data_IF_474448754183
#
_entry.id   IF_474448754183
#
_cell.length_a   1.000
_cell.length_b   1.000
_cell.length_c   1.000
_cell.angle_alpha   90.00
_cell.angle_beta   90.00
_cell.angle_gamma   90.00
#
_symmetry.space_group_name_H-M   'P 1'
#
loop_
_entity.id
_entity.type
_entity.pdbx_description
1 polymer ?
#
# COMPACT_ATOMS: atom_id res chain seq x y z
N UNK A 1 -3.63 -24.67 5.58
CA UNK A 1 -3.57 -24.05 6.25
C UNK A 1 -3.12 -23.06 6.31
N UNK A 2 -3.16 -21.65 7.07
CA UNK A 2 -2.39 -20.40 7.52
C UNK A 2 -1.14 -20.26 7.88
N UNK A 3 -0.06 -19.67 7.37
CA UNK A 3 0.84 -19.51 7.78
C UNK A 3 0.82 -19.37 9.31
N UNK A 4 2.12 -19.53 10.02
CA UNK A 4 1.89 -19.08 11.48
C UNK A 4 2.99 -18.15 11.47
N UNK A 5 3.18 -16.79 11.49
CA UNK A 5 3.74 -15.82 11.70
C UNK A 5 4.89 -15.64 12.84
N UNK A 6 5.82 -15.91 12.71
CA UNK A 6 6.92 -15.35 14.03
C UNK A 6 6.42 -13.82 14.26
N UNK A 7 6.47 -13.53 15.68
CA UNK A 7 6.42 -12.06 16.21
C UNK A 7 6.90 -11.18 15.35
N UNK A 8 6.46 -10.24 14.96
CA UNK A 8 7.52 -9.09 13.78
C UNK A 8 8.90 -8.25 14.78
N UNK A 9 8.67 -8.55 16.04
CA UNK A 9 10.29 -8.58 16.72
C UNK A 9 10.91 -10.24 16.21
N UNK A 10 11.17 -11.05 15.73
CA UNK A 10 11.95 -11.77 15.52
C UNK A 10 12.62 -12.00 13.76
N UNK A 11 11.87 -10.40 13.72
CA UNK A 11 12.82 -10.10 11.78
C UNK A 11 13.77 -9.90 11.96
N UNK A 12 14.44 -10.54 11.23
CA UNK A 12 16.16 -10.17 11.13
C UNK A 12 16.61 -8.66 10.45
N UNK A 13 17.28 -8.23 11.15
CA UNK A 13 17.14 -6.60 11.07
C UNK A 13 18.73 -6.36 10.00
N UNK A 14 19.38 -7.27 9.56
CA UNK A 14 20.99 -7.28 9.05
C UNK A 14 20.32 -7.87 7.84
N UNK A 15 19.15 -8.14 7.48
CA UNK A 15 18.13 -8.74 6.53
C UNK A 15 16.90 -7.52 5.97
N UNK A 16 16.85 -6.36 6.26
CA UNK A 16 15.84 -5.48 5.95
C UNK A 16 14.60 -6.01 6.99
N UNK A 17 14.54 -6.55 7.82
CA UNK A 17 13.34 -7.35 8.47
C UNK A 17 12.62 -8.38 7.78
N UNK A 18 13.57 -9.27 7.18
CA UNK A 18 12.85 -10.46 6.61
C UNK A 18 12.68 -11.60 8.10
N UNK A 19 11.43 -11.82 7.71
CA UNK A 19 10.94 -12.69 8.74
C UNK A 19 10.52 -14.11 8.57
N UNK A 20 9.93 -14.57 7.29
CA UNK A 20 9.57 -15.87 6.80
C UNK A 20 10.35 -15.90 5.08
N UNK A 21 10.09 -16.97 4.79
CA UNK A 21 10.29 -17.65 3.73
C UNK A 21 9.44 -18.28 3.35
N UNK A 22 8.87 -18.21 1.93
CA UNK A 22 7.94 -19.74 1.37
C UNK A 22 6.50 -19.33 1.94
N UNK A 23 5.78 -20.19 1.95
CA UNK A 23 3.79 -20.16 1.72
C UNK A 23 3.65 -19.24 0.14
N UNK A 24 2.41 -19.08 0.31
CA UNK A 24 1.18 -18.70 -0.63
C UNK A 24 0.80 -16.88 0.05
N UNK A 25 0.41 -16.25 -1.08
CA UNK A 25 -0.52 -15.00 -0.72
C UNK A 25 -1.85 -15.22 -0.83
N UNK A 26 -2.01 -16.47 0.48
CA UNK A 26 -4.12 -16.49 0.31
C UNK A 26 -4.49 -15.61 0.87
N UNK A 27 -5.63 -15.21 0.80
CA UNK A 27 -6.71 -14.40 1.48
C UNK A 27 -6.15 -14.57 3.21
N UNK A 28 -5.96 -16.23 3.74
CA UNK A 28 -6.13 -15.71 5.20
C UNK A 28 -4.45 -15.46 5.25
N UNK A 29 -3.35 -15.87 4.69
CA UNK A 29 -2.31 -15.55 5.07
C UNK A 29 -1.98 -13.82 4.90
N UNK A 30 -2.85 -13.67 3.56
CA UNK A 30 -1.97 -11.71 3.53
C UNK A 30 -2.92 -11.01 4.90
N UNK A 31 -4.22 -11.68 5.10
CA UNK A 31 -4.74 -11.23 6.16
C UNK A 31 -4.26 -11.24 7.47
N UNK A 32 -3.49 -12.25 7.48
CA UNK A 32 -3.08 -12.78 9.07
C UNK A 32 -1.13 -11.97 9.09
N UNK A 33 -0.69 -11.03 8.25
CA UNK A 33 0.02 -10.71 7.76
C UNK A 33 -0.05 -9.12 8.33
N UNK A 34 -0.91 -8.76 7.32
CA UNK A 34 -0.80 -7.54 7.30
C UNK A 34 -2.17 -7.10 8.63
N UNK A 35 -2.50 -7.90 9.62
CA UNK A 35 -2.52 -7.76 11.08
C UNK A 35 -1.44 -7.65 12.05
N UNK A 36 -0.35 -7.97 11.70
CA UNK A 36 0.51 -8.37 12.19
C UNK A 36 1.85 -6.94 11.74
N UNK A 37 1.52 -6.68 11.26
CA UNK A 37 2.31 -5.10 10.14
C UNK A 37 3.69 -5.91 9.06
N UNK A 38 2.95 -7.41 8.53
CA UNK A 38 4.36 -7.93 7.74
C UNK A 38 3.33 -7.89 6.06
N UNK A 39 4.44 -7.97 5.72
CA UNK A 39 3.98 -7.84 4.23
C UNK A 39 4.87 -8.45 2.95
N UNK A 40 4.11 -9.46 2.31
CA UNK A 40 4.76 -10.30 1.28
C UNK A 40 6.06 -9.20 0.77
N UNK A 41 6.87 -9.32 -0.25
CA UNK A 41 7.74 -9.12 -0.88
C UNK A 41 8.75 -10.15 -1.82
N UNK A 42 8.75 -10.06 -2.69
CA UNK A 42 9.30 -11.16 -3.90
C UNK A 42 10.74 -10.47 -3.97
N UNK A 43 12.05 -11.63 -3.47
CA UNK A 43 13.22 -11.44 -3.66
C UNK A 43 13.44 -12.28 -5.07
N UNK A 44 14.35 -12.40 -5.77
CA UNK A 44 14.43 -12.80 -6.96
C UNK A 44 15.40 -13.95 -6.66
N UNK A 45 15.25 -15.49 -7.15
CA UNK A 45 15.99 -16.61 -6.78
C UNK A 45 15.29 -17.07 -5.40
N UNK A 46 14.43 -16.27 -4.71
CA UNK A 46 13.87 -16.76 -3.24
C UNK A 46 12.59 -17.00 -3.16
N UNK A 47 11.97 -18.19 -2.21
CA UNK A 47 10.70 -18.21 -2.03
C UNK A 47 10.06 -17.41 -1.49
N UNK A 48 8.86 -17.06 -1.82
CA UNK A 48 7.77 -15.83 -0.93
C UNK A 48 8.44 -15.36 0.36
N UNK A 49 9.25 -13.86 0.58
CA UNK A 49 9.73 -13.58 1.48
C UNK A 49 8.81 -12.88 2.39
N UNK A 50 8.41 -12.64 3.29
CA UNK A 50 7.56 -11.80 4.04
C UNK A 50 7.87 -10.59 5.29
N UNK A 51 7.66 -9.62 5.07
CA UNK A 51 9.36 -8.58 6.15
C UNK A 51 8.41 -7.42 7.18
N UNK A 52 9.26 -7.76 7.97
CA UNK A 52 8.57 -6.08 9.17
C UNK A 52 10.03 -5.68 8.99
N UNK A 53 10.52 -4.38 8.05
CA UNK A 53 11.75 -3.58 8.53
C UNK A 53 11.57 -3.08 9.55
N UNK A 54 12.92 -2.82 10.22
CA UNK A 54 13.53 -2.10 11.43
C UNK A 54 12.60 -0.79 11.19
N UNK A 55 13.06 0.04 10.42
CA UNK A 55 12.24 0.94 9.72
C UNK A 55 11.07 1.00 8.68
N UNK A 56 10.20 1.89 9.56
CA UNK A 56 8.65 1.74 8.47
C UNK A 56 7.95 3.27 8.26
N UNK A 57 8.47 3.12 6.95
CA UNK A 57 7.65 4.19 6.25
C UNK A 57 6.14 4.51 6.47
N UNK A 58 5.64 5.67 7.05
CA UNK A 58 4.17 5.94 7.16
C UNK A 58 3.87 7.16 6.77
N UNK A 59 2.64 7.67 6.20
CA UNK A 59 1.99 9.25 6.36
C UNK A 59 1.34 9.20 7.16
N UNK A 60 1.35 10.73 7.85
CA UNK A 60 0.33 10.95 8.78
C UNK A 60 -0.25 11.66 7.56
N UNK A 61 -1.93 11.39 7.96
CA UNK A 61 -2.89 12.65 7.05
C UNK A 61 -2.54 13.68 7.49
N UNK A 62 -2.40 14.16 8.20
CA UNK A 62 -2.30 15.56 8.89
C UNK A 62 -0.93 16.48 8.09
N UNK A 63 -0.31 15.63 8.13
CA UNK A 63 1.05 15.99 7.48
C UNK A 63 1.07 15.67 5.95
N UNK A 64 -0.17 15.35 5.59
CA UNK A 64 0.12 15.53 3.46
C UNK A 64 0.33 16.87 3.14
N UNK A 65 1.40 17.04 2.80
CA UNK A 65 1.76 18.14 1.55
C UNK A 65 1.14 17.95 0.24
N UNK A 66 0.44 19.77 -0.25
CA UNK A 66 0.08 19.48 -1.30
C UNK A 66 0.64 21.07 -2.04
N UNK A 67 1.85 20.54 -2.77
CA UNK A 67 2.47 21.33 -3.19
C UNK A 67 1.62 22.14 -4.60
N UNK A 68 1.84 23.72 -5.07
CA UNK A 68 1.40 24.19 -5.53
C UNK A 68 1.15 23.53 -6.54
N UNK A 69 2.11 23.18 -7.51
CA UNK A 69 1.43 22.47 -8.80
C UNK A 69 0.59 21.23 -9.05
N UNK A 70 0.65 20.41 -7.40
CA UNK A 70 -0.31 19.16 -7.37
C UNK A 70 -2.16 19.88 -7.02
N UNK A 71 -2.21 21.30 -6.46
CA UNK A 71 -2.53 21.50 -5.87
C UNK A 71 -3.55 22.51 -6.91
N UNK A 72 -2.87 23.09 -8.12
CA UNK A 72 -3.45 23.14 -9.39
C UNK A 72 -3.97 22.27 -10.11
N UNK A 73 -3.42 20.90 -10.40
CA UNK A 73 -3.56 19.87 -11.08
C UNK A 73 -4.82 19.60 -10.68
N UNK A 74 -5.18 19.61 -9.33
CA UNK A 74 -6.31 19.07 -8.45
C UNK A 74 -7.69 19.67 -8.92
N UNK A 75 -7.48 21.06 -9.64
CA UNK A 75 -8.67 22.28 -9.22
C UNK A 75 -8.91 22.18 -10.61
N UNK A 76 -8.04 21.56 -11.03
CA UNK A 76 -7.90 22.16 -13.36
C UNK A 76 -8.25 20.81 -14.06
N UNK A 77 -7.96 19.82 -13.14
CA UNK A 77 -8.10 18.35 -13.91
C UNK A 77 -10.04 17.73 -14.31
N UNK A 78 -9.64 17.31 -15.43
CA UNK A 78 -10.82 16.45 -15.55
C UNK A 78 -11.29 15.41 -15.12
N UNK A 79 -10.24 14.77 -14.36
CA UNK A 79 -10.12 13.54 -13.83
C UNK A 79 -11.15 13.72 -13.05
N UNK A 80 -11.95 11.87 -13.29
CA UNK A 80 -12.91 11.27 -11.97
C UNK A 80 -11.98 10.52 -11.56
N UNK A 81 -12.23 10.35 -10.17
CA UNK A 81 -11.59 9.50 -8.90
C UNK A 81 -12.61 8.50 -8.62
N UNK A 82 -12.37 7.24 -8.53
CA UNK A 82 -13.24 6.05 -8.14
C UNK A 82 -12.57 5.25 -7.80
N UNK A 83 -13.23 4.01 -6.73
CA UNK A 83 -12.86 3.17 -5.91
C UNK A 83 -13.34 2.10 -6.25
N UNK A 84 -12.79 0.79 -6.55
CA UNK A 84 -13.30 -0.36 -6.39
C UNK A 84 -13.79 -0.65 -7.60
N UNK A 85 -13.54 0.12 -8.44
CA UNK A 85 -14.31 -0.33 -9.74
C UNK A 85 -13.24 -0.59 -11.09
N UNK A 86 -11.93 -0.85 -10.46
CA UNK A 86 -11.19 -1.20 -11.31
C UNK A 86 -9.47 -1.67 -10.89
N UNK A 87 -9.94 -2.88 -9.97
CA UNK A 87 -9.12 -3.40 -8.79
C UNK A 87 -7.80 -3.83 -10.14
N UNK A 88 -8.38 -4.86 -11.28
CA UNK A 88 -7.44 -5.74 -12.21
C UNK A 88 -6.62 -5.04 -12.62
N UNK A 89 -7.04 -3.35 -12.89
CA UNK A 89 -6.56 -2.86 -14.02
C UNK A 89 -5.48 -2.01 -13.43
N UNK A 90 -5.44 -1.23 -12.16
CA UNK A 90 -4.69 -0.92 -11.63
C UNK A 90 -3.68 -1.86 -11.13
N UNK A 91 -3.63 -2.79 -10.70
CA UNK A 91 -2.66 -3.67 -10.22
C UNK A 91 -1.92 -4.03 -11.70
N UNK A 92 -2.40 -4.43 -13.24
CA UNK A 92 -1.87 -5.10 -13.83
C UNK A 92 -0.71 -3.57 -14.26
N UNK A 93 -1.47 -2.47 -14.36
CA UNK A 93 -1.08 -0.89 -14.62
C UNK A 93 0.53 -1.01 -13.37
N UNK A 94 0.32 -1.13 -12.28
CA UNK A 94 1.46 -1.13 -11.29
C UNK A 94 2.69 -2.19 -11.94
N UNK A 95 1.76 -3.52 -12.33
CA UNK A 95 2.79 -4.29 -13.11
C UNK A 95 4.22 -3.72 -13.87
N UNK A 96 3.30 -3.06 -15.20
CA UNK A 96 4.06 -2.88 -16.19
C UNK A 96 4.72 -0.98 -15.83
N UNK A 97 4.55 -0.50 -14.63
CA UNK A 97 4.79 0.35 -14.30
C UNK A 97 6.69 0.87 -14.14
N UNK A 98 7.31 1.30 -15.21
CA UNK A 98 8.99 1.27 -14.90
C UNK A 98 9.20 2.07 -13.60
N UNK A 99 10.33 1.27 -12.92
CA UNK A 99 10.84 1.63 -11.59
C UNK A 99 12.53 1.95 -11.82
N UNK A 100 12.70 3.37 -12.27
CA UNK A 100 14.51 3.63 -11.66
C UNK A 100 14.78 2.49 -11.03
N UNK A 101 16.01 2.02 -11.92
CA UNK A 101 16.98 0.92 -10.59
C UNK A 101 16.50 -0.40 -10.19
N UNK A 102 15.13 -0.50 -11.19
CA UNK A 102 14.45 -2.06 -10.61
C UNK A 102 14.47 -2.66 -12.60
N UNK A 103 15.31 -3.89 -11.92
CA UNK A 103 15.03 -5.20 -13.57
C UNK A 103 13.52 -5.49 -13.63
N UNK A 104 12.48 -4.91 -13.99
CA UNK A 104 11.09 -5.25 -14.20
C UNK A 104 10.51 -5.12 -12.75
N UNK A 105 9.36 -5.13 -12.40
CA UNK A 105 8.30 -5.43 -11.61
C UNK A 105 8.15 -6.66 -10.29
N UNK A 106 8.17 -6.32 -8.95
CA UNK A 106 8.14 -7.15 -7.91
C UNK A 106 6.68 -7.76 -8.08
N UNK A 107 5.83 -7.16 -8.72
CA UNK A 107 4.33 -7.75 -8.87
C UNK A 107 4.20 -8.57 -9.92
N UNK A 108 4.14 -10.39 -9.03
CA UNK A 108 4.29 -11.57 -9.51
C UNK A 108 3.15 -12.04 -10.36
N UNK A 109 2.82 -12.72 -11.33
CA UNK A 109 1.45 -13.41 -11.13
C UNK A 109 0.79 -13.93 -9.95
N UNK A 110 1.36 -14.53 -9.08
CA UNK A 110 0.99 -14.67 -8.01
C UNK A 110 0.62 -14.21 -6.96
N UNK A 111 1.43 -12.70 -7.06
CA UNK A 111 1.03 -11.98 -6.52
C UNK A 111 -0.70 -11.32 -6.70
N UNK A 112 -0.39 -11.01 -7.81
CA UNK A 112 -1.81 -10.70 -9.29
C UNK A 112 -3.10 -11.41 -8.48
N UNK A 113 -2.73 -12.75 -8.23
CA UNK A 113 -3.90 -13.50 -7.80
C UNK A 113 -4.30 -13.37 -6.83
N UNK A 114 -3.58 -13.05 -5.93
CA UNK A 114 -4.05 -13.22 -4.43
C UNK A 114 -4.08 -12.20 -3.62
N UNK A 115 -4.21 -11.04 -4.36
CA UNK A 115 -4.53 -9.69 -4.09
C UNK A 115 -5.98 -9.26 -4.80
N UNK A 116 -6.03 -9.85 -5.43
CA UNK A 116 -7.36 -10.64 -6.69
C UNK A 116 -8.08 -11.01 -5.70
N UNK A 117 -7.87 -12.17 -5.03
CA UNK A 117 -8.80 -12.54 -4.17
C UNK A 117 -8.93 -12.27 -3.29
N UNK A 118 -8.16 -11.28 -2.60
CA UNK A 118 -8.10 -10.58 -1.38
C UNK A 118 -8.85 -9.17 -1.45
N UNK A 119 -9.44 -8.71 -2.62
CA UNK A 119 -10.06 -7.61 -3.41
C UNK A 119 -11.88 -8.32 -2.94
N UNK A 120 -11.91 -9.49 -4.10
CA UNK A 120 -13.29 -10.28 -3.43
C UNK A 120 -13.38 -10.29 -2.13
N UNK A 121 -12.30 -10.79 -1.47
CA UNK A 121 -12.91 -10.97 -0.35
C UNK A 121 -12.83 -9.77 0.51
N UNK A 122 -12.89 -8.82 0.01
CA UNK A 122 -13.15 -7.18 0.56
C UNK A 122 -12.30 -6.60 1.73
N UNK A 123 -10.70 -6.93 1.27
CA UNK A 123 -9.84 -6.67 2.17
C UNK A 123 -8.89 -6.03 1.49
N UNK A 124 -8.59 -5.91 0.00
CA UNK A 124 -8.00 -5.44 -1.12
C UNK A 124 -8.83 -4.17 -1.69
N UNK A 125 -8.26 -2.62 -1.80
CA UNK A 125 -8.97 -1.80 -2.62
C UNK A 125 -8.11 -0.64 -3.42
N UNK A 126 -8.78 -0.71 -4.68
CA UNK A 126 -8.20 0.31 -5.26
C UNK A 126 -8.41 1.67 -5.27
N UNK A 127 -7.85 2.72 -5.58
CA UNK A 127 -8.37 4.23 -6.31
C UNK A 127 -8.07 4.31 -7.54
N UNK A 128 -8.67 4.22 -8.52
CA UNK A 128 -8.73 4.69 -9.84
C UNK A 128 -8.62 6.62 -10.38
N UNK A 129 -8.07 6.99 -11.13
CA UNK A 129 -7.53 7.84 -11.60
C UNK A 129 -7.86 7.76 -13.19
N UNK A 130 -9.50 8.70 -13.09
CA UNK A 130 -10.06 8.23 -15.09
C UNK A 130 -9.77 9.89 -15.76
N UNK A 131 -9.42 9.60 -16.91
CA UNK A 131 -9.57 10.87 -18.07
C UNK A 131 -10.40 10.94 -18.98
N UNK A 132 -11.93 11.18 -18.99
CA UNK A 132 -12.80 10.63 -19.12
C UNK A 132 -12.86 9.29 -19.24
N UNK A 133 -12.47 7.99 -19.97
CA UNK A 133 -13.20 6.33 -20.29
C UNK A 133 -11.62 5.29 -19.91
N UNK A 134 -10.30 6.46 -19.85
CA UNK A 134 -9.31 6.09 -19.87
C UNK A 134 -8.37 6.15 -18.54
N UNK A 135 -8.10 4.93 -18.13
CA UNK A 135 -7.70 4.90 -16.78
C UNK A 135 -5.68 5.30 -16.48
N UNK A 136 -6.04 6.51 -15.99
CA UNK A 136 -4.65 7.64 -16.40
C UNK A 136 -3.55 7.40 -15.11
N UNK A 137 -4.21 6.82 -14.11
CA UNK A 137 -3.88 6.47 -13.15
C UNK A 137 -4.18 5.97 -11.83
N UNK A 138 -3.44 5.79 -11.10
CA UNK A 138 -4.08 4.91 -9.45
C UNK A 138 -3.17 4.54 -8.39
N UNK A 139 -3.76 3.58 -7.66
CA UNK A 139 -2.83 2.85 -6.38
C UNK A 139 -3.75 1.53 -5.66
N UNK A 140 -3.00 0.70 -5.51
CA UNK A 140 -4.14 -0.41 -4.66
C UNK A 140 -3.73 -0.80 -3.07
N UNK A 141 -4.21 -1.15 -2.66
CA UNK A 141 -3.50 -1.12 -0.79
C UNK A 141 -4.47 -2.30 -0.14
N UNK A 142 -4.02 -2.62 0.68
CA UNK A 142 -4.74 -3.93 1.84
C UNK A 142 -5.71 -2.88 3.08
N UNK A 143 -6.50 -2.74 2.98
CA UNK A 143 -7.37 -2.51 4.54
C UNK A 143 -7.88 -3.70 5.14
N UNK A 144 -7.19 -4.13 6.48
CA UNK A 144 -6.63 -4.87 7.66
C UNK A 144 -7.31 -4.49 8.91
N UNK A 145 -8.00 -4.70 9.69
CA UNK A 145 -8.33 -4.06 10.96
C UNK A 145 -8.08 -2.63 11.24
N UNK A 146 -8.47 -1.85 10.65
CA UNK A 146 -8.69 -0.56 10.66
C UNK A 146 -7.38 0.24 10.05
N UNK A 147 -6.15 -0.57 9.51
CA UNK A 147 -5.35 -0.15 8.88
C UNK A 147 -4.86 -0.04 7.28
N UNK A 148 -4.95 1.08 7.01
CA UNK A 148 -4.60 0.66 5.30
C UNK A 148 -2.97 0.54 4.91
N UNK A 149 -2.87 -0.08 3.95
CA UNK A 149 -1.26 -0.44 3.46
C UNK A 149 -1.19 -0.35 2.32
N UNK A 150 -0.69 0.59 1.92
CA UNK A 150 -0.52 1.05 0.08
C UNK A 150 0.56 0.39 -0.53
N UNK A 151 0.05 -0.54 -1.14
CA UNK A 151 1.17 -1.28 -1.64
C UNK A 151 1.71 -0.86 -2.97
N UNK A 152 0.76 -0.18 -4.35
CA UNK A 152 1.95 0.25 -5.18
C UNK A 152 0.57 1.33 -5.86
N UNK A 153 1.76 1.79 -6.71
CA UNK A 153 1.03 3.16 -7.66
C UNK A 153 1.22 3.12 -8.62
N UNK A 154 0.89 3.69 -9.82
CA UNK A 154 0.86 3.63 -10.96
C UNK A 154 0.35 5.34 -11.91
N UNK A 155 0.84 5.86 -12.73
CA UNK A 155 0.59 6.94 -13.47
C UNK A 155 0.67 6.95 -15.09
N UNK A 156 0.42 7.35 -16.19
CA UNK A 156 0.41 7.50 -16.74
C UNK A 156 0.39 9.19 -17.83
N UNK A 157 -0.54 10.07 -16.41
CA UNK A 157 -0.39 11.05 -16.37
C UNK A 157 0.47 11.68 -15.52
N UNK A 158 1.14 12.42 -15.37
CA UNK A 158 1.36 13.69 -14.41
C UNK A 158 1.38 14.30 -13.80
N UNK A 159 1.05 14.19 -11.83
CA UNK A 159 0.46 13.79 -11.16
C UNK A 159 -1.05 12.93 -10.84
N UNK A 160 -0.65 11.94 -11.75
CA UNK A 160 -2.09 10.90 -11.25
C UNK A 160 -2.39 10.28 -10.32
N UNK A 161 -1.32 9.39 -10.07
CA UNK A 161 -0.60 9.29 -8.95
C UNK A 161 -0.95 9.49 -7.09
N UNK A 162 -0.60 11.25 -7.52
CA UNK A 162 -0.37 11.59 -6.27
C UNK A 162 -1.40 12.41 -6.06
N UNK A 163 -3.01 12.17 -7.06
CA UNK A 163 -4.22 12.46 -7.20
C UNK A 163 -4.71 10.90 -6.48
N UNK A 164 -4.69 9.83 -6.58
CA UNK A 164 -5.31 9.10 -5.86
C UNK A 164 -4.74 8.70 -4.38
N UNK A 165 -3.56 9.39 -4.13
CA UNK A 165 -3.08 9.38 -2.92
C UNK A 165 -3.71 10.57 -1.95
N UNK A 166 -4.13 11.67 -2.59
CA UNK A 166 -5.10 12.29 -2.11
C UNK A 166 -6.43 12.48 -1.90
N UNK A 167 -6.56 11.35 -2.53
CA UNK A 167 -8.19 10.58 -2.66
C UNK A 167 -8.67 9.95 -1.46
N UNK A 168 -7.51 8.78 -1.48
CA UNK A 168 -7.32 8.16 -0.78
C UNK A 168 -7.14 8.48 0.52
N UNK A 169 -6.27 9.66 1.09
CA UNK A 169 -6.21 10.17 2.49
C UNK A 169 -7.25 10.86 3.05
N UNK A 170 -8.26 11.55 1.76
CA UNK A 170 -9.06 11.97 2.35
C UNK A 170 -10.39 11.11 2.72
N UNK A 171 -10.43 10.14 1.70
CA UNK A 171 -11.38 8.52 1.91
C UNK A 171 -11.22 8.81 3.41
N UNK A 172 -9.78 8.17 4.19
CA UNK A 172 -9.30 7.24 5.33
C UNK A 172 -9.46 8.66 6.38
N UNK A 173 -9.56 9.86 6.05
CA UNK A 173 -9.78 10.61 6.92
C UNK A 173 -10.96 10.52 7.55
N UNK A 174 -12.11 10.75 6.37
CA UNK A 174 -13.64 10.40 6.80
C UNK A 174 -13.86 9.14 7.46
N UNK A 175 -13.01 7.98 7.36
CA UNK A 175 -13.26 7.19 8.34
C UNK A 175 -12.56 7.30 9.53
N UNK A 176 -11.74 8.34 10.19
CA UNK A 176 -11.25 8.45 11.05
C UNK A 176 -10.04 7.76 11.29
N UNK A 177 -8.96 7.56 10.10
CA UNK A 177 -7.91 6.91 10.17
C UNK A 177 -7.03 8.45 10.30
N UNK A 178 -5.82 8.04 10.96
CA UNK A 178 -4.66 9.65 10.88
C UNK A 178 -4.07 9.08 10.57
N UNK A 179 -3.59 8.13 10.05
CA UNK A 179 -2.16 7.57 9.15
C UNK A 179 -2.05 6.66 8.33
N UNK A 180 -1.35 6.38 7.38
CA UNK A 180 -1.58 4.91 6.31
C UNK A 180 -0.06 4.31 6.29
N UNK A 181 -0.30 3.03 6.29
CA UNK A 181 1.46 2.07 5.69
C UNK A 181 1.95 2.83 4.42
N UNK A 182 2.70 2.72 4.47
CA UNK A 182 3.69 2.86 2.75
C UNK A 182 4.61 2.01 3.01
N UNK A 183 4.76 1.39 3.87
CA UNK A 183 6.29 0.39 4.06
C UNK A 183 7.48 0.88 4.04
N UNK A 184 7.84 1.17 3.26
CA UNK A 184 9.49 1.66 2.53
C UNK A 184 9.16 3.16 2.22
N UNK A 185 10.11 3.94 3.04
CA UNK A 185 9.90 5.35 2.47
C UNK A 185 10.70 5.62 1.10
N UNK A 186 10.03 6.35 0.12
CA UNK A 186 10.64 6.77 -0.94
C UNK A 186 10.15 8.48 -1.16
N UNK A 187 11.37 8.62 -2.01
CA UNK A 187 11.65 10.28 -2.15
C UNK A 187 10.09 11.13 -2.75
N UNK A 188 10.13 10.14 -3.31
CA UNK A 188 8.19 10.79 -3.94
C UNK A 188 6.97 10.92 -2.85
N UNK A 189 7.04 9.92 -1.74
CA UNK A 189 6.53 10.24 -0.83
C UNK A 189 6.85 11.15 0.04
N UNK A 190 8.08 11.03 0.71
CA UNK A 190 8.56 12.45 1.12
C UNK A 190 8.23 13.68 1.18
N UNK A 191 8.17 13.58 -0.63
CA UNK A 191 7.75 15.01 -1.00
C UNK A 191 6.18 15.38 -1.07
N UNK A 192 5.39 14.42 0.10
CA UNK A 192 4.06 14.27 0.06
C UNK A 192 4.02 14.79 1.57
N UNK A 193 4.94 14.32 2.40
CA UNK A 193 5.31 13.96 3.78
C UNK A 193 5.09 13.35 4.21
N UNK A 194 5.33 12.24 3.83
CA UNK A 194 5.82 10.73 4.63
C UNK A 194 7.17 10.68 5.00
N UNK A 195 7.34 10.17 6.60
CA UNK A 195 8.41 10.15 7.48
C UNK A 195 8.48 8.28 7.38
N UNK A 196 9.62 8.26 8.73
CA UNK A 196 10.06 6.62 9.07
C UNK A 196 9.86 6.84 10.37
N UNK A 197 9.08 5.28 11.21
CA UNK A 197 9.27 5.53 12.14
C UNK A 197 10.11 4.29 13.02
N UNK A 198 10.31 3.80 14.00
CA UNK A 198 10.76 2.41 13.68
C UNK A 198 9.66 1.60 14.19
N UNK A 199 10.03 0.39 13.95
CA UNK A 199 8.77 -1.29 13.96
C UNK A 199 8.83 -0.85 15.28
N UNK A 200 9.11 -0.70 16.41
CA UNK A 200 8.33 -0.47 17.84
C UNK A 200 7.39 0.59 17.80
N UNK A 201 7.64 1.55 17.21
CA UNK A 201 6.43 2.84 17.10
C UNK A 201 5.58 1.99 16.43
N UNK A 202 6.32 1.24 14.69
CA UNK A 202 4.87 1.42 13.82
C UNK A 202 4.05 0.21 14.43
N UNK A 203 4.58 -1.08 15.44
CA UNK A 203 4.04 -1.93 15.61
C UNK A 203 2.58 -1.13 16.95
N UNK A 204 3.06 -0.28 17.35
CA UNK A 204 2.54 0.74 18.90
C UNK A 204 1.11 1.15 18.04
N UNK A 205 1.39 1.89 16.86
CA UNK A 205 0.29 2.67 15.86
C UNK A 205 -0.33 1.36 15.18
N UNK A 206 0.29 0.53 14.52
CA UNK A 206 -1.04 -0.75 14.34
C UNK A 206 -1.85 -1.14 15.29
N UNK A 207 -1.02 -1.14 16.57
CA UNK A 207 -2.28 -2.22 18.27
C UNK A 207 -3.13 -0.98 18.29
N UNK A 208 -2.95 0.65 18.54
CA UNK A 208 -3.96 1.44 18.37
C UNK A 208 -4.95 1.89 17.65
N UNK A 209 -4.63 1.67 16.28
CA UNK A 209 -5.60 1.56 15.14
C UNK A 209 -6.76 0.18 15.25
N UNK A 210 -5.95 -0.95 15.47
CA UNK A 210 -6.47 -2.13 15.84
C UNK A 210 -7.54 -2.45 17.00
N UNK A 211 -7.34 -1.69 18.04
CA UNK A 211 -8.33 -1.45 19.21
C UNK A 211 -9.13 -0.54 18.99
N UNK A 212 -9.36 0.44 17.95
CA UNK A 212 -10.20 0.83 17.51
C UNK A 212 -11.62 0.71 16.86
N UNK A 213 -11.47 -0.82 16.25
CA UNK A 213 -12.22 -1.64 15.63
C UNK A 213 -12.54 -0.53 14.15
N UNK A 214 -11.87 0.29 13.47
CA UNK A 214 -12.54 0.60 12.27
C UNK A 214 -12.63 0.25 11.09
N UNK A 215 -13.81 0.47 10.26
CA UNK A 215 -13.49 0.09 9.06
C UNK A 215 -13.40 1.40 8.16
N UNK A 216 -12.56 0.92 7.25
CA UNK A 216 -11.76 1.63 6.36
C UNK A 216 -12.54 1.72 5.07
N UNK A 217 -13.28 0.71 4.15
CA UNK A 217 -14.41 0.77 3.13
C UNK A 217 -15.41 -0.72 3.79
#
# INVERSE_FOLDING_TARGET
MPLAFPPPTAARDDLDGLLLLGGQPTVENLVAAYSQGIFPWPVPGWPLAWFCPPRRGILRLASLHVGRTLARAQRQSPWRIRFDEAFGQVMRACQAQPRPGQDGTWITPQLVRGYEALHAAGHAHSVEVWEGDELVGGLYGVAVRGVFAGESMFHHRPNASKMAILALAEHLRTRGANWLDIQQLTPHMVALGAEEVSREEFLALLAAEQSAERRLF
#
